data_IF_930268986420
#
_entry.id   IF_930268986420
#
_cell.length_a   1.000
_cell.length_b   1.000
_cell.length_c   1.000
_cell.angle_alpha   90.00
_cell.angle_beta   90.00
_cell.angle_gamma   90.00
#
_symmetry.space_group_name_H-M   'P 1'
#
loop_
_entity.id
_entity.type
_entity.pdbx_description
1 polymer ?
#
# COMPACT_ATOMS: atom_id res chain seq x y z
N UNK A 1 -64.22 -9.92 -40.69
CA UNK A 1 -65.60 -10.22 -40.00
C UNK A 1 -65.20 -9.81 -38.34
N UNK A 2 -66.37 -9.37 -37.83
CA UNK A 2 -66.03 -9.60 -36.36
C UNK A 2 -65.63 -8.71 -35.08
N UNK A 3 -65.95 -7.71 -35.07
CA UNK A 3 -65.54 -6.65 -33.72
C UNK A 3 -66.52 -7.21 -32.95
N UNK A 4 -66.09 -7.09 -31.15
CA UNK A 4 -67.18 -6.87 -30.13
C UNK A 4 -66.10 -6.12 -29.07
N UNK A 5 -66.34 -4.62 -28.70
CA UNK A 5 -66.45 -4.22 -27.67
C UNK A 5 -66.77 -4.07 -26.32
N UNK A 6 -66.53 -4.57 -24.62
CA UNK A 6 -66.88 -3.60 -23.80
C UNK A 6 -66.64 -3.70 -22.78
N UNK A 7 -65.69 -2.44 -22.14
CA UNK A 7 -66.62 -1.91 -21.14
C UNK A 7 -66.39 -2.33 -19.65
N UNK A 8 -66.22 -1.61 -18.29
CA UNK A 8 -65.88 -0.87 -17.58
C UNK A 8 -65.84 -0.56 -15.93
N UNK A 9 -65.80 0.14 -15.37
CA UNK A 9 -65.95 0.50 -14.06
C UNK A 9 -64.52 0.18 -13.16
N UNK A 10 -63.91 0.85 -12.54
CA UNK A 10 -64.07 2.51 -11.79
C UNK A 10 -64.81 2.08 -9.59
N UNK A 11 -63.83 2.27 -8.95
CA UNK A 11 -63.80 2.79 -7.78
C UNK A 11 -62.64 2.30 -6.96
N UNK A 12 -61.76 3.56 -6.69
CA UNK A 12 -62.45 5.02 -5.78
C UNK A 12 -61.64 4.19 -4.06
N UNK A 13 -60.76 5.33 -3.46
CA UNK A 13 -60.15 5.55 -2.52
C UNK A 13 -61.18 5.58 -1.41
N UNK A 14 -60.52 5.22 0.09
CA UNK A 14 -60.68 6.20 0.79
C UNK A 14 -59.13 6.62 1.33
N UNK A 15 -59.46 8.25 1.56
CA UNK A 15 -58.87 8.62 2.83
C UNK A 15 -59.43 9.73 3.98
N UNK A 16 -58.01 9.23 5.09
CA UNK A 16 -58.55 10.46 6.13
C UNK A 16 -57.76 9.66 7.23
N UNK A 17 -56.69 10.90 7.49
CA UNK A 17 -56.92 12.06 8.01
C UNK A 17 -56.97 12.40 9.68
N UNK A 18 -55.88 13.06 10.52
CA UNK A 18 -55.86 13.79 11.26
C UNK A 18 -55.30 12.75 13.01
N UNK A 19 -54.87 13.08 13.75
CA UNK A 19 -54.17 14.46 13.77
C UNK A 19 -53.40 14.24 15.41
N UNK A 20 -52.32 15.29 15.34
CA UNK A 20 -51.64 15.41 16.69
C UNK A 20 -51.23 14.73 17.89
N UNK A 21 -50.45 14.40 18.41
CA UNK A 21 -49.85 15.24 19.68
C UNK A 21 -48.66 14.38 19.97
N UNK A 22 -47.64 14.28 20.23
CA UNK A 22 -46.68 15.16 21.58
C UNK A 22 -46.46 14.07 22.53
N UNK A 23 -45.23 13.63 22.72
CA UNK A 23 -44.43 13.16 23.96
C UNK A 23 -43.13 13.00 23.69
N UNK A 24 -42.24 13.69 23.95
CA UNK A 24 -40.57 12.94 24.58
C UNK A 24 -40.27 11.97 25.15
N UNK A 25 -39.29 11.62 24.16
CA UNK A 25 -38.23 11.02 25.50
C UNK A 25 -36.93 11.16 25.06
N UNK A 26 -36.13 11.88 25.88
CA UNK A 26 -34.95 12.21 25.72
C UNK A 26 -34.20 10.67 26.38
N UNK A 27 -33.04 10.02 25.83
CA UNK A 27 -32.52 9.32 26.89
C UNK A 27 -30.47 9.99 26.02
N UNK A 28 -30.52 10.74 26.85
CA UNK A 28 -28.93 11.35 27.07
C UNK A 28 -28.22 10.55 27.84
N UNK A 29 -27.07 9.76 27.49
CA UNK A 29 -26.11 9.20 28.09
C UNK A 29 -25.06 10.32 28.49
N UNK A 30 -25.07 10.58 29.67
CA UNK A 30 -23.52 11.82 30.18
C UNK A 30 -22.63 10.84 30.14
N UNK A 31 -21.60 11.59 30.28
CA UNK A 31 -20.09 11.23 30.15
C UNK A 31 -19.95 12.09 31.28
N UNK A 32 -19.38 11.63 32.68
CA UNK A 32 -18.72 12.19 33.66
C UNK A 32 -17.62 13.73 33.37
N UNK A 33 -18.54 14.79 33.87
CA UNK A 33 -17.46 16.00 33.87
C UNK A 33 -16.59 15.78 35.24
N UNK A 34 -15.36 16.06 34.90
CA UNK A 34 -14.16 16.04 35.84
C UNK A 34 -13.60 17.85 35.61
N UNK A 35 -14.20 18.36 36.11
CA UNK A 35 -13.96 19.80 36.96
C UNK A 35 -12.82 19.69 38.22
N UNK A 36 -11.62 20.97 37.62
CA UNK A 36 -10.87 21.62 38.76
C UNK A 36 -9.73 20.04 39.78
N UNK A 37 -8.76 20.50 39.21
CA UNK A 37 -7.44 20.99 40.23
C UNK A 37 -6.24 21.69 39.68
N UNK A 38 -5.91 22.89 40.25
CA UNK A 38 -5.26 23.56 40.61
C UNK A 38 -3.47 23.69 39.47
N UNK A 39 -3.38 24.34 39.10
CA UNK A 39 -1.53 24.76 38.76
C UNK A 39 -0.14 24.64 39.65
N UNK A 40 0.09 23.92 39.60
CA UNK A 40 1.29 24.57 40.28
C UNK A 40 2.81 24.20 39.57
N UNK A 41 3.46 25.46 39.24
CA UNK A 41 4.81 25.37 38.98
C UNK A 41 5.97 24.61 39.38
N UNK A 42 7.45 25.08 39.48
CA UNK A 42 8.14 23.39 39.74
C UNK A 42 8.86 23.53 40.33
N UNK A 43 9.44 21.76 40.36
CA UNK A 43 10.80 21.89 41.83
C UNK A 43 12.01 21.67 40.71
N UNK A 44 12.95 22.39 41.36
CA UNK A 44 14.55 21.90 40.43
C UNK A 44 15.35 20.32 40.67
N UNK A 45 15.94 19.93 39.98
CA UNK A 45 16.74 19.26 40.15
C UNK A 45 17.42 19.15 41.08
N UNK A 46 18.15 18.20 41.90
CA UNK A 46 19.05 17.95 42.77
C UNK A 46 19.85 16.49 42.50
N UNK A 47 21.48 16.65 43.12
CA UNK A 47 22.47 15.74 42.64
C UNK A 47 23.00 14.80 43.68
N UNK A 48 22.97 13.27 43.42
CA UNK A 48 24.04 12.94 44.75
C UNK A 48 23.28 12.31 45.58
N UNK A 49 24.12 11.01 46.28
CA UNK A 49 24.85 9.92 46.06
C UNK A 49 24.75 8.92 46.66
N UNK A 50 25.32 7.79 46.22
CA UNK A 50 25.13 5.90 46.15
C UNK A 50 25.96 5.60 47.32
N UNK A 51 25.44 4.68 48.48
CA UNK A 51 26.42 3.45 48.62
C UNK A 51 25.99 1.98 48.73
N UNK A 52 26.96 1.06 48.55
CA UNK A 52 26.74 0.08 47.97
C UNK A 52 26.20 -0.93 49.39
N UNK A 53 26.44 -2.49 49.20
CA UNK A 53 25.80 -3.69 50.12
C UNK A 53 24.47 -4.26 49.81
N UNK A 54 24.37 -5.24 49.36
CA UNK A 54 25.12 -6.52 49.55
C UNK A 54 24.43 -7.55 49.88
N UNK A 55 24.13 -8.27 49.77
CA UNK A 55 23.66 -10.11 50.19
C UNK A 55 23.30 -10.95 49.76
N UNK A 56 23.92 -11.63 49.28
CA UNK A 56 23.55 -13.00 48.70
C UNK A 56 22.72 -13.85 49.18
N UNK A 57 22.19 -15.21 48.61
CA UNK A 57 21.56 -16.19 48.72
C UNK A 57 21.32 -16.71 47.97
N UNK A 58 21.70 -17.94 47.11
CA UNK A 58 21.26 -19.57 46.85
C UNK A 58 20.39 -19.73 46.20
N UNK A 59 20.23 -20.32 44.74
CA UNK A 59 20.76 -22.26 44.78
C UNK A 59 19.38 -22.60 44.52
N UNK A 60 18.97 -23.06 43.59
CA UNK A 60 18.69 -24.51 43.62
C UNK A 60 18.82 -24.70 41.97
N UNK A 61 19.53 -25.79 41.72
CA UNK A 61 19.59 -26.14 40.49
C UNK A 61 19.34 -27.74 40.35
N UNK A 62 18.89 -28.59 39.83
CA UNK A 62 18.44 -29.89 40.12
C UNK A 62 17.98 -30.07 38.16
N UNK A 63 19.08 -30.60 37.62
CA UNK A 63 18.73 -31.08 35.90
C UNK A 63 18.20 -32.36 36.19
N UNK A 64 17.45 -32.72 35.15
CA UNK A 64 17.13 -34.10 34.33
C UNK A 64 17.09 -34.05 32.65
N UNK A 65 18.27 -34.63 32.71
CA UNK A 65 18.66 -35.17 30.83
C UNK A 65 17.85 -36.21 30.16
N UNK A 66 18.37 -35.36 28.73
CA UNK A 66 17.62 -36.46 28.03
C UNK A 66 16.33 -36.72 27.29
N UNK A 67 16.27 -35.51 25.40
CA UNK A 67 15.78 -36.65 24.78
C UNK A 67 16.27 -35.72 23.30
N UNK A 68 17.01 -37.01 22.46
CA UNK A 68 17.54 -36.17 21.34
C UNK A 68 17.64 -37.52 20.45
N UNK A 69 16.48 -37.32 19.14
CA UNK A 69 16.66 -38.22 18.25
C UNK A 69 16.08 -37.80 16.97
N UNK A 70 15.50 -37.80 16.09
CA UNK A 70 14.93 -37.60 15.00
C UNK A 70 14.97 -36.26 14.13
N UNK A 71 16.39 -36.00 13.29
CA UNK A 71 16.46 -34.99 12.51
C UNK A 71 17.47 -35.60 11.76
N UNK A 72 17.34 -36.19 10.82
CA UNK A 72 18.01 -35.89 9.43
C UNK A 72 18.00 -36.61 8.64
N UNK A 73 16.98 -35.89 7.58
CA UNK A 73 16.44 -36.34 6.32
C UNK A 73 16.07 -34.78 5.57
N UNK A 74 16.13 -34.01 6.55
CA UNK A 74 15.74 -32.85 5.71
C UNK A 74 16.42 -31.37 5.37
N UNK A 75 17.91 -31.70 5.84
CA UNK A 75 18.70 -31.15 6.16
C UNK A 75 19.79 -30.95 4.70
N UNK A 76 19.67 -32.15 3.73
CA UNK A 76 20.68 -32.21 3.04
C UNK A 76 20.04 -32.05 1.47
N UNK A 77 18.81 -31.53 1.52
CA UNK A 77 18.53 -30.42 0.15
C UNK A 77 18.63 -28.98 -0.02
N UNK A 78 19.05 -28.38 0.91
CA UNK A 78 19.47 -26.80 0.89
C UNK A 78 20.68 -26.66 0.55
N UNK A 79 21.99 -27.55 0.85
CA UNK A 79 23.34 -27.48 0.83
C UNK A 79 23.47 -27.47 -0.97
N UNK A 80 22.85 -28.54 -1.53
CA UNK A 80 22.49 -28.80 -2.94
C UNK A 80 22.36 -27.45 -3.78
N UNK A 81 21.92 -26.65 -3.63
CA UNK A 81 21.28 -25.05 -4.15
C UNK A 81 21.81 -24.09 -4.73
N UNK A 82 22.95 -24.33 -2.95
CA UNK A 82 24.12 -23.08 -3.19
C UNK A 82 25.10 -23.51 -4.08
N UNK A 83 25.61 -24.16 -4.45
CA UNK A 83 26.67 -24.55 -4.98
C UNK A 83 26.32 -24.55 -6.79
N UNK A 84 24.83 -24.13 -7.35
CA UNK A 84 24.86 -23.83 -8.42
C UNK A 84 24.82 -22.38 -9.36
N UNK A 85 25.12 -21.51 -8.58
CA UNK A 85 25.41 -20.08 -8.35
C UNK A 85 26.26 -18.93 -8.80
N UNK A 86 27.66 -20.53 -7.94
CA UNK A 86 28.97 -19.61 -8.06
C UNK A 86 29.68 -19.64 -9.51
N UNK A 87 29.02 -20.06 -10.36
CA UNK A 87 29.58 -20.52 -11.83
C UNK A 87 29.24 -19.68 -12.82
N UNK A 88 28.61 -17.88 -13.00
CA UNK A 88 28.70 -17.06 -14.00
C UNK A 88 28.90 -15.76 -13.73
N UNK A 89 29.82 -15.27 -13.43
CA UNK A 89 30.43 -13.99 -12.92
C UNK A 89 31.69 -13.63 -14.22
N UNK A 90 31.92 -13.28 -15.38
CA UNK A 90 32.79 -13.01 -16.15
C UNK A 90 32.73 -11.49 -15.62
N UNK A 91 33.97 -11.06 -14.94
CA UNK A 91 34.70 -9.20 -14.39
C UNK A 91 35.02 -8.79 -15.93
N UNK A 92 34.31 -7.84 -15.96
CA UNK A 92 34.96 -6.57 -16.87
C UNK A 92 36.25 -6.24 -16.58
N UNK A 93 37.42 -6.25 -17.30
CA UNK A 93 39.10 -5.35 -16.87
C UNK A 93 38.55 -3.98 -17.25
N UNK A 94 39.24 -3.05 -16.06
CA UNK A 94 39.16 -1.79 -16.44
C UNK A 94 40.50 -1.58 -16.98
N UNK A 95 40.71 -0.67 -18.11
CA UNK A 95 42.19 -0.78 -18.68
C UNK A 95 42.81 1.03 -17.67
N UNK A 96 44.07 0.81 -17.39
CA UNK A 96 44.97 1.73 -16.68
C UNK A 96 45.17 2.65 -17.46
N UNK A 97 45.34 3.69 -17.30
CA UNK A 97 46.37 4.92 -17.68
C UNK A 97 48.00 4.70 -17.70
N UNK A 98 49.14 4.67 -18.29
CA UNK A 98 50.08 6.23 -18.83
C UNK A 98 51.15 5.63 -19.54
N UNK A 99 51.24 6.99 -20.15
CA UNK A 99 52.08 7.24 -20.55
C UNK A 99 53.22 6.72 -21.44
N UNK A 100 53.64 7.34 -22.76
CA UNK A 100 55.14 6.90 -23.50
C UNK A 100 54.63 7.27 -25.32
N UNK A 101 55.05 9.01 -25.08
CA UNK A 101 55.33 9.62 -26.62
C UNK A 101 56.89 8.95 -27.38
N UNK A 102 57.17 8.45 -28.11
CA UNK A 102 58.23 8.86 -29.33
C UNK A 102 58.14 8.28 -30.23
N UNK A 103 58.57 8.81 -31.46
CA UNK A 103 58.64 9.01 -32.87
C UNK A 103 59.63 7.64 -33.35
N UNK A 104 59.34 7.84 -34.70
CA UNK A 104 58.64 7.40 -35.73
C UNK A 104 59.41 6.19 -36.98
N UNK A 105 59.14 5.49 -37.39
CA UNK A 105 59.73 5.09 -39.14
C UNK A 105 59.59 3.64 -39.35
N UNK A 106 59.75 2.70 -40.62
CA UNK A 106 59.93 3.54 -41.98
C UNK A 106 59.82 2.51 -42.78
N UNK A 107 58.86 2.69 -44.29
CA UNK A 107 58.94 1.50 -45.29
C UNK A 107 58.56 0.43 -45.08
N UNK A 108 57.93 0.26 -46.68
CA UNK A 108 58.38 -1.25 -46.86
C UNK A 108 57.61 -2.15 -47.21
N UNK A 109 57.32 -2.03 -49.18
CA UNK A 109 56.12 -3.06 -49.66
C UNK A 109 57.28 -4.26 -49.81
N UNK A 110 57.01 -5.65 -50.19
CA UNK A 110 57.04 -6.56 -50.97
C UNK A 110 56.32 -8.16 -50.46
N UNK A 111 55.70 -8.42 -51.29
CA UNK A 111 55.26 -8.97 -52.38
C UNK A 111 56.35 -10.60 -52.52
N UNK A 112 55.15 -11.43 -52.89
CA UNK A 112 55.02 -12.96 -53.57
C UNK A 112 55.29 -13.88 -52.55
N UNK A 113 54.72 -15.07 -52.66
CA UNK A 113 54.25 -16.01 -53.05
C UNK A 113 54.21 -17.27 -52.38
N UNK A 114 53.90 -18.43 -52.95
CA UNK A 114 54.20 -19.34 -52.99
C UNK A 114 53.43 -20.78 -51.85
N UNK A 115 52.51 -21.44 -52.62
CA UNK A 115 52.00 -23.10 -52.50
C UNK A 115 50.96 -23.79 -51.55
N UNK A 116 50.21 -23.65 -52.00
CA UNK A 116 49.01 -24.80 -51.93
C UNK A 116 49.76 -26.29 -50.83
N UNK A 117 48.90 -25.99 -50.06
CA UNK A 117 48.26 -28.08 -49.36
C UNK A 117 46.87 -27.84 -49.77
N UNK A 118 46.61 -29.20 -50.02
CA UNK A 118 45.31 -29.38 -50.12
C UNK A 118 44.31 -30.08 -49.46
N UNK A 119 42.77 -29.49 -49.65
CA UNK A 119 41.84 -30.35 -49.88
C UNK A 119 40.64 -30.95 -48.06
N UNK A 120 39.82 -31.01 -47.73
CA UNK A 120 39.02 -31.67 -46.91
C UNK A 120 38.61 -31.21 -45.30
N UNK A 121 37.52 -30.94 -45.46
CA UNK A 121 36.53 -31.12 -44.51
C UNK A 121 35.26 -30.35 -44.93
N UNK A 122 34.01 -30.70 -46.16
CA UNK A 122 33.10 -29.80 -46.49
C UNK A 122 32.20 -30.57 -45.14
N UNK A 123 31.88 -29.30 -44.14
CA UNK A 123 30.57 -29.45 -43.40
C UNK A 123 29.67 -28.09 -43.10
N UNK A 124 29.17 -28.04 -44.47
CA UNK A 124 28.37 -27.27 -44.28
C UNK A 124 27.24 -27.46 -42.71
N UNK A 125 27.60 -26.06 -42.36
CA UNK A 125 26.55 -26.02 -41.37
C UNK A 125 25.29 -25.00 -42.27
N UNK A 126 24.31 -26.00 -41.99
CA UNK A 126 23.11 -25.35 -42.10
C UNK A 126 22.80 -24.02 -41.74
N UNK A 127 22.51 -22.49 -42.49
CA UNK A 127 22.80 -21.37 -42.00
C UNK A 127 21.67 -21.42 -41.05
N UNK A 128 22.04 -20.91 -39.88
CA UNK A 128 20.51 -21.23 -39.14
C UNK A 128 20.05 -19.70 -39.53
N UNK A 129 18.38 -19.88 -40.23
CA UNK A 129 17.62 -19.18 -40.37
C UNK A 129 17.54 -18.17 -38.85
N UNK A 130 17.75 -16.38 -39.25
CA UNK A 130 17.52 -15.61 -38.25
C UNK A 130 16.33 -15.64 -38.12
N UNK A 131 16.01 -16.35 -37.31
CA UNK A 131 14.59 -15.90 -36.93
C UNK A 131 14.22 -14.17 -36.18
N UNK A 132 13.76 -13.36 -37.43
CA UNK A 132 13.72 -12.31 -36.92
C UNK A 132 13.83 -11.79 -35.49
N UNK A 133 14.92 -11.16 -34.41
CA UNK A 133 14.96 -11.28 -32.96
C UNK A 133 13.50 -10.11 -32.64
N UNK A 134 12.18 -10.73 -32.30
CA UNK A 134 11.42 -9.49 -31.85
C UNK A 134 12.53 -8.54 -30.96
N UNK A 135 12.14 -7.47 -31.57
CA UNK A 135 12.37 -6.30 -30.98
C UNK A 135 12.37 -6.20 -29.47
N UNK A 136 13.16 -6.12 -28.80
CA UNK A 136 13.37 -5.81 -27.06
C UNK A 136 11.75 -4.93 -26.65
N UNK A 137 10.92 -5.65 -25.85
CA UNK A 137 9.78 -4.58 -25.70
C UNK A 137 10.51 -3.26 -24.96
N UNK A 138 10.23 -1.95 -25.28
CA UNK A 138 10.67 -0.99 -24.90
C UNK A 138 9.80 -0.79 -23.14
N UNK A 139 9.99 -1.49 -22.12
CA UNK A 139 9.68 -0.89 -20.85
C UNK A 139 9.85 0.79 -20.88
N UNK A 140 8.83 1.35 -21.23
CA UNK A 140 8.58 2.71 -21.26
C UNK A 140 8.75 3.22 -19.72
N UNK A 141 8.40 2.27 -18.56
CA UNK A 141 8.84 2.43 -17.28
C UNK A 141 7.26 3.55 -16.67
N UNK A 142 6.60 3.89 -17.46
CA UNK A 142 5.11 5.04 -16.89
C UNK A 142 4.26 4.88 -17.26
N UNK A 143 3.94 4.16 -18.05
CA UNK A 143 2.34 3.84 -18.41
C UNK A 143 2.13 2.30 -18.68
N UNK A 144 1.50 2.27 -17.51
CA UNK A 144 0.50 0.61 -17.19
C UNK A 144 -1.10 0.83 -18.00
N UNK A 145 -1.59 0.66 -19.05
CA UNK A 145 -3.16 0.55 -19.57
C UNK A 145 -4.08 0.18 -18.12
N UNK A 146 -4.97 1.06 -17.97
CA UNK A 146 -5.90 0.93 -16.63
C UNK A 146 -6.76 -0.14 -17.47
N UNK A 147 -7.76 -1.02 -16.86
CA UNK A 147 -9.14 -1.64 -17.14
C UNK A 147 -10.27 -0.93 -16.81
N UNK A 148 -11.32 -0.93 -17.17
CA UNK A 148 -12.39 0.25 -16.67
C UNK A 148 -13.01 -0.52 -15.70
N UNK A 149 -13.02 -1.49 -15.59
CA UNK A 149 -13.54 -2.59 -14.29
C UNK A 149 -12.09 -3.84 -14.11
N UNK A 150 -12.66 -4.22 -12.67
CA UNK A 150 -12.45 -5.60 -12.43
C UNK A 150 -12.92 -6.70 -13.02
N UNK A 151 -12.02 -8.02 -13.14
CA UNK A 151 -13.08 -9.24 -13.37
C UNK A 151 -14.11 -9.28 -12.54
N UNK A 152 -15.31 -10.07 -12.94
CA UNK A 152 -16.97 -10.44 -12.41
C UNK A 152 -16.28 -10.65 -11.17
N UNK A 153 -15.47 -12.00 -11.04
CA UNK A 153 -15.23 -12.66 -9.60
C UNK A 153 -14.53 -11.77 -8.45
N UNK A 154 -13.34 -10.95 -9.18
CA UNK A 154 -12.52 -10.01 -8.45
C UNK A 154 -13.67 -8.98 -7.81
N UNK A 155 -14.70 -8.49 -8.53
CA UNK A 155 -16.17 -7.72 -7.84
C UNK A 155 -16.71 -8.12 -7.00
N UNK A 156 -16.70 -9.77 -7.31
CA UNK A 156 -18.01 -10.09 -6.05
C UNK A 156 -17.42 -10.71 -4.90
N UNK A 157 -16.19 -10.72 -5.10
CA UNK A 157 -15.18 -11.21 -3.71
C UNK A 157 -15.01 -9.79 -3.28
N UNK A 158 -14.71 -8.73 -4.08
CA UNK A 158 -14.23 -7.52 -3.14
C UNK A 158 -16.17 -6.59 -2.41
N UNK A 159 -17.03 -7.19 -3.42
CA UNK A 159 -18.31 -6.50 -2.87
C UNK A 159 -18.71 -7.65 -1.50
N UNK A 160 -18.35 -8.38 -1.49
CA UNK A 160 -18.17 -9.80 -0.30
C UNK A 160 -17.28 -8.99 0.94
N UNK A 161 -16.00 -8.57 0.58
CA UNK A 161 -15.28 -8.43 1.84
C UNK A 161 -14.95 -6.74 2.01
N UNK A 162 -15.43 -5.83 1.22
CA UNK A 162 -15.15 -4.70 0.93
C UNK A 162 -16.11 -4.02 0.07
N UNK A 163 -17.50 -4.37 1.29
CA UNK A 163 -18.97 -3.81 0.26
C UNK A 163 -18.86 -1.76 -0.13
N UNK A 164 -17.90 -1.30 0.74
CA UNK A 164 -18.19 0.25 0.59
C UNK A 164 -16.69 0.98 -0.45
N UNK A 165 -15.72 -0.38 -1.19
CA UNK A 165 -15.29 -0.47 -2.00
C UNK A 165 -15.84 0.86 -3.39
N UNK A 166 -14.73 1.71 -3.93
CA UNK A 166 -15.15 2.36 -5.10
C UNK A 166 -13.95 2.66 -5.78
N UNK A 167 -14.03 3.01 -7.54
CA UNK A 167 -12.40 3.15 -7.76
C UNK A 167 -11.76 4.51 -7.29
N UNK A 168 -10.55 3.90 -7.92
CA UNK A 168 -9.37 5.31 -6.74
C UNK A 168 -9.98 6.38 -6.94
N UNK A 169 -10.03 6.65 -8.59
CA UNK A 169 -10.54 7.59 -9.12
C UNK A 169 -11.30 8.58 -8.64
N UNK A 170 -12.39 7.96 -8.63
CA UNK A 170 -13.49 8.49 -8.17
C UNK A 170 -13.49 8.86 -6.70
N UNK A 171 -13.04 7.76 -5.49
CA UNK A 171 -12.37 8.02 -4.42
C UNK A 171 -11.94 9.63 -4.02
N UNK A 172 -10.59 9.70 -5.15
CA UNK A 172 -10.28 10.80 -5.08
C UNK A 172 -10.57 12.10 -5.43
N UNK A 173 -11.88 11.67 -6.84
CA UNK A 173 -12.51 12.75 -6.81
C UNK A 173 -13.72 13.55 -5.81
N UNK A 174 -14.29 13.00 -5.20
CA UNK A 174 -14.83 12.83 -3.90
C UNK A 174 -14.45 13.36 -2.60
N UNK A 175 -13.10 12.75 -2.55
CA UNK A 175 -12.58 13.19 -1.59
C UNK A 175 -11.96 14.44 -1.59
N UNK A 176 -11.19 14.65 -3.15
CA UNK A 176 -11.01 16.48 -3.13
C UNK A 176 -12.17 17.42 -3.44
N UNK A 177 -13.31 17.04 -3.68
CA UNK A 177 -14.52 17.84 -3.44
C UNK A 177 -14.85 18.53 -2.35
N UNK A 178 -14.66 17.05 -1.32
CA UNK A 178 -15.05 17.53 0.25
C UNK A 178 -13.88 18.37 0.81
N UNK A 179 -12.70 18.20 0.87
CA UNK A 179 -11.81 18.93 1.28
C UNK A 179 -11.71 20.64 0.63
N UNK A 180 -12.20 20.20 -0.43
CA UNK A 180 -12.32 21.62 -1.19
C UNK A 180 -13.71 22.68 -0.20
N UNK A 181 -14.48 22.04 0.12
CA UNK A 181 -15.65 22.84 0.73
C UNK A 181 -15.09 23.03 2.03
N UNK A 182 -14.26 22.33 2.55
CA UNK A 182 -13.13 22.69 4.12
C UNK A 182 -12.39 23.71 3.80
N UNK A 183 -11.81 24.62 2.70
CA UNK A 183 -10.53 25.23 2.67
C UNK A 183 -9.21 24.57 1.98
N UNK A 184 -9.10 23.21 1.66
CA UNK A 184 -8.16 22.43 1.23
C UNK A 184 -7.97 23.05 0.18
N UNK A 185 -6.55 23.05 -0.49
CA UNK A 185 -6.24 23.33 -1.85
C UNK A 185 -5.28 23.34 -2.31
N UNK A 186 -4.74 22.75 -3.49
CA UNK A 186 -3.53 22.72 -3.57
C UNK A 186 -2.03 23.69 -3.38
N UNK A 187 -2.44 24.41 -3.09
CA UNK A 187 -2.06 25.84 -3.30
C UNK A 187 -1.66 25.96 -1.67
N UNK A 188 -2.17 25.27 -0.89
CA UNK A 188 -2.57 25.58 0.54
C UNK A 188 -2.03 25.03 1.32
N UNK A 189 -2.34 23.84 1.09
CA UNK A 189 -1.67 22.49 2.30
C UNK A 189 -0.72 21.42 1.63
N UNK A 190 -0.25 20.59 2.30
CA UNK A 190 0.74 19.62 1.95
C UNK A 190 0.15 18.65 2.47
N UNK A 191 0.08 17.88 1.43
CA UNK A 191 -0.16 15.52 1.64
C UNK A 191 0.52 15.77 2.36
N UNK A 192 0.50 14.21 3.40
CA UNK A 192 1.63 13.26 3.83
C UNK A 192 1.17 11.99 3.48
N UNK A 193 1.50 11.70 2.32
CA UNK A 193 1.33 9.91 1.81
C UNK A 193 1.70 8.81 2.26
N UNK A 194 1.00 7.90 3.65
CA UNK A 194 1.48 6.91 4.09
C UNK A 194 0.97 5.48 3.18
N UNK A 195 1.39 4.93 2.17
CA UNK A 195 1.01 3.53 1.55
C UNK A 195 2.32 2.46 1.42
N UNK A 196 2.04 1.21 0.93
CA UNK A 196 2.90 -0.06 0.96
C UNK A 196 3.97 1.00 0.13
N UNK A 197 5.09 0.54 0.65
CA UNK A 197 6.61 0.76 -0.43
C UNK A 197 6.67 -0.35 -1.86
N UNK A 198 5.38 -0.97 -2.28
CA UNK A 198 5.14 -1.99 -2.94
C UNK A 198 4.85 -1.10 -4.32
N UNK A 199 5.65 -1.16 -6.11
CA UNK A 199 5.29 0.09 -6.78
C UNK A 199 3.56 -0.12 -7.03
N UNK A 200 2.84 -1.39 -7.17
CA UNK A 200 1.61 -1.29 -7.19
C UNK A 200 0.85 -0.07 -6.76
N UNK A 201 0.94 0.39 -5.63
CA UNK A 201 0.38 1.68 -4.85
C UNK A 201 1.09 2.71 -5.40
N UNK A 202 1.17 2.90 -5.99
CA UNK A 202 2.10 4.45 -7.04
C UNK A 202 1.07 4.82 -7.17
N UNK A 203 0.15 4.10 -8.13
CA UNK A 203 -1.02 4.93 -8.73
C UNK A 203 -1.78 6.07 -7.95
N UNK A 204 -2.43 5.55 -6.30
CA UNK A 204 -3.45 6.31 -5.63
C UNK A 204 -2.01 7.55 -5.40
N UNK A 205 -0.92 7.61 -4.78
CA UNK A 205 0.06 8.69 -4.50
C UNK A 205 0.00 9.51 -5.98
N UNK A 206 0.03 9.17 -7.07
CA UNK A 206 -0.27 10.04 -8.22
C UNK A 206 -1.40 10.81 -8.20
N UNK A 207 -2.68 10.24 -8.05
CA UNK A 207 -3.87 10.88 -7.75
C UNK A 207 -4.02 11.86 -6.72
N UNK A 208 -3.11 11.62 -5.56
CA UNK A 208 -2.90 12.66 -4.44
C UNK A 208 -2.15 13.87 -4.75
N UNK A 209 -1.37 13.30 -5.40
CA UNK A 209 -0.04 14.44 -6.17
C UNK A 209 -0.58 15.27 -7.05
N UNK A 210 -1.39 15.10 -7.92
CA UNK A 210 -2.45 15.42 -9.11
C UNK A 210 -3.32 16.74 -8.04
N UNK A 211 -4.22 16.29 -7.10
CA UNK A 211 -4.91 17.15 -6.39
C UNK A 211 -4.23 18.51 -5.17
N UNK A 212 -3.28 17.56 -5.04
CA UNK A 212 -2.93 18.26 -3.66
C UNK A 212 -1.33 18.74 -3.44
N UNK A 213 -0.62 18.50 -4.68
CA UNK A 213 0.69 19.13 -5.18
C UNK A 213 1.42 17.59 -4.60
N UNK A 214 2.90 17.69 -5.06
CA UNK A 214 4.15 16.89 -4.45
C UNK A 214 3.97 16.52 -2.96
N UNK A 215 3.89 15.42 -2.87
CA UNK A 215 3.25 14.95 -1.17
C UNK A 215 4.59 14.41 -0.84
N UNK A 216 4.48 14.51 0.64
CA UNK A 216 5.76 14.43 1.53
C UNK A 216 5.38 12.74 1.60
N UNK A 217 5.81 11.68 1.12
CA UNK A 217 5.86 10.26 0.82
C UNK A 217 6.68 9.97 2.28
N UNK A 218 5.78 9.43 3.10
CA UNK A 218 6.67 8.78 4.48
C UNK A 218 5.85 6.63 4.63
N UNK A 219 6.10 6.44 3.34
CA UNK A 219 5.38 5.00 3.15
C UNK A 219 6.57 3.77 3.42
N UNK A 220 5.72 2.96 4.30
CA UNK A 220 7.03 1.74 4.93
C UNK A 220 6.64 0.72 4.74
N UNK A 221 6.98 -0.51 4.48
CA UNK A 221 6.37 -2.10 4.52
C UNK A 221 4.56 -2.25 5.07
N UNK A 222 4.42 -2.44 4.25
CA UNK A 222 2.60 -3.17 4.33
C UNK A 222 1.92 -2.03 4.92
N UNK A 223 2.84 -0.70 4.83
CA UNK A 223 2.25 0.37 5.07
C UNK A 223 2.18 0.81 6.75
N UNK A 224 3.20 0.21 6.88
CA UNK A 224 3.98 0.98 8.32
C UNK A 224 4.12 2.55 8.05
N UNK A 225 3.72 2.97 9.22
CA UNK A 225 4.20 4.26 9.35
C UNK A 225 5.34 4.56 10.60
N UNK A 226 6.18 4.72 10.00
CA UNK A 226 7.80 4.76 10.38
C UNK A 226 8.73 5.59 10.40
N UNK A 227 8.27 6.78 9.60
CA UNK A 227 9.16 8.16 10.17
C UNK A 227 8.79 8.34 11.29
N UNK A 228 7.80 8.08 12.49
CA UNK A 228 7.64 8.97 13.42
C UNK A 228 7.49 10.75 13.63
N UNK A 229 7.44 10.85 14.80
CA UNK A 229 7.64 11.96 15.32
C UNK A 229 8.47 13.08 14.38
N UNK A 230 9.36 12.63 14.39
CA UNK A 230 10.41 13.26 13.12
C UNK A 230 10.42 14.02 11.93
N UNK A 231 9.62 12.73 11.22
CA UNK A 231 9.39 12.48 10.03
C UNK A 231 8.12 13.59 9.66
N UNK A 232 7.20 13.32 10.42
CA UNK A 232 5.79 14.56 10.16
C UNK A 232 6.31 15.65 11.09
N UNK A 233 7.20 15.88 11.56
CA UNK A 233 7.61 17.44 11.68
C UNK A 233 8.18 17.98 10.44
N UNK A 234 9.19 16.90 9.76
CA UNK A 234 9.58 17.53 8.77
C UNK A 234 8.73 17.86 7.95
N UNK A 235 7.77 16.76 7.63
CA UNK A 235 6.55 17.23 6.98
C UNK A 235 5.75 18.69 6.80
N UNK A 236 5.51 18.45 8.08
CA UNK A 236 4.43 19.87 8.20
C UNK A 236 5.55 21.31 8.49
N UNK A 237 6.85 21.13 8.70
CA UNK A 237 7.50 22.46 8.29
C UNK A 237 7.95 22.77 6.80
N UNK A 238 7.43 22.20 5.82
CA UNK A 238 7.13 22.03 4.41
C UNK A 238 5.60 22.66 4.02
N UNK A 239 4.58 22.67 5.08
CA UNK A 239 3.28 23.65 4.69
C UNK A 239 3.31 25.08 4.43
N UNK A 240 2.56 24.90 2.86
CA UNK A 240 2.62 26.51 2.74
C UNK A 240 1.95 27.00 3.62
N UNK A 241 2.47 28.59 3.86
CA UNK A 241 1.70 29.46 5.01
C UNK A 241 1.10 30.99 4.20
N UNK A 242 0.22 30.54 3.28
CA UNK A 242 -0.58 31.52 2.80
C UNK A 242 -1.56 31.86 3.29
N UNK A 243 -1.73 33.23 3.23
CA UNK A 243 -3.33 34.27 4.02
C UNK A 243 -3.78 33.79 3.86
N UNK A 244 -4.81 32.58 4.80
CA UNK A 244 -5.83 31.48 4.61
C UNK A 244 -7.37 32.18 5.33
N UNK A 245 -6.78 33.43 5.61
CA UNK A 245 -8.70 33.64 6.18
C UNK A 245 -7.88 35.34 6.10
N UNK A 246 -9.05 36.04 6.67
CA UNK A 246 -10.26 37.51 6.89
C UNK A 246 -8.87 37.77 7.91
N UNK A 247 -8.11 37.60 8.59
CA UNK A 247 -7.80 37.67 9.83
C UNK A 247 -6.13 37.79 8.98
N UNK A 248 -5.65 37.33 7.83
CA UNK A 248 -4.47 38.11 7.46
C UNK A 248 -3.15 36.77 8.53
N UNK A 249 -3.87 36.27 9.20
CA UNK A 249 -2.78 34.91 9.42
C UNK A 249 -2.11 34.29 8.96
N UNK A 250 -0.79 33.46 8.56
CA UNK A 250 -0.86 32.43 8.22
C UNK A 250 -1.15 31.10 8.74
N UNK A 251 -2.00 30.45 8.37
CA UNK A 251 -2.56 29.33 8.73
C UNK A 251 -2.47 27.71 7.93
N UNK A 252 -1.68 27.12 8.87
CA UNK A 252 -1.35 25.69 8.22
C UNK A 252 -2.22 24.69 7.78
N UNK A 253 -2.15 23.93 6.86
CA UNK A 253 -3.19 22.98 6.21
C UNK A 253 -2.06 21.42 5.99
N UNK A 254 -2.37 20.31 6.65
CA UNK A 254 -2.23 19.10 6.44
C UNK A 254 -3.18 18.28 6.08
N UNK A 255 -2.77 17.16 4.92
CA UNK A 255 -3.76 16.18 4.70
C UNK A 255 -2.83 14.95 4.60
N UNK A 256 -3.34 14.08 5.96
CA UNK A 256 -3.13 13.11 6.18
C UNK A 256 -3.65 11.65 5.25
N UNK A 257 -3.04 11.02 4.70
CA UNK A 257 -3.60 9.55 3.92
C UNK A 257 -2.64 8.27 4.59
N UNK A 258 -3.68 7.38 4.71
CA UNK A 258 -3.15 5.92 4.77
C UNK A 258 -3.47 4.61 4.51
N UNK A 259 -3.09 4.22 3.98
CA UNK A 259 -3.37 2.80 3.51
C UNK A 259 -2.15 1.67 3.50
N UNK A 260 -2.74 0.67 3.55
CA UNK A 260 -2.54 -0.98 3.51
C UNK A 260 -3.15 -0.97 2.46
N UNK A 261 -2.50 -2.23 1.26
CA UNK A 261 -2.93 -2.65 0.15
C UNK A 261 -3.05 -4.39 0.54
N UNK A 262 -4.06 -4.90 -0.73
CA UNK A 262 -4.50 -6.09 -0.91
C UNK A 262 -4.41 -5.93 -2.62
N UNK A 263 -4.45 -7.09 -2.77
CA UNK A 263 -4.96 -7.68 -4.23
C UNK A 263 -6.20 -8.54 -4.35
N UNK A 264 -6.73 -8.86 -5.23
CA UNK A 264 -7.76 -9.59 -5.95
C UNK A 264 -7.90 -9.94 -7.04
N UNK A 265 -7.20 -11.30 -7.29
CA UNK A 265 -7.28 -11.57 -8.65
C UNK A 265 -8.17 -11.91 -9.63
N UNK A 266 -7.90 -11.80 -10.83
CA UNK A 266 -9.22 -12.25 -11.80
C UNK A 266 -10.22 -13.21 -11.21
N UNK A 267 -9.64 -14.37 -10.93
CA UNK A 267 -10.60 -15.69 -10.31
C UNK A 267 -11.19 -15.16 -8.74
N UNK A 268 -10.99 -13.91 -8.15
CA UNK A 268 -11.39 -13.78 -7.12
C UNK A 268 -10.61 -14.28 -5.80
N UNK A 269 -9.53 -14.66 -5.95
CA UNK A 269 -8.05 -14.98 -5.16
C UNK A 269 -7.76 -13.56 -4.52
N UNK A 270 -8.06 -13.77 -3.35
CA UNK A 270 -7.13 -12.38 -2.41
C UNK A 270 -6.01 -12.63 -1.96
N UNK A 271 -5.25 -11.74 -2.51
CA UNK A 271 -3.75 -11.99 -2.19
C UNK A 271 -3.01 -11.82 -3.63
N UNK A 272 -3.30 -12.42 -4.55
CA UNK A 272 -2.82 -12.58 -6.15
C UNK A 272 -2.85 -11.46 -6.96
N UNK A 273 -2.34 -11.30 -7.21
CA UNK A 273 -1.50 -10.04 -8.25
C UNK A 273 -0.62 -10.70 -9.64
N UNK A 274 -1.22 -10.19 -10.79
CA UNK A 274 -0.57 -10.40 -11.20
C UNK A 274 0.24 -9.56 -12.25
N UNK A 275 1.73 -9.19 -11.96
CA UNK A 275 2.39 -8.39 -11.89
C UNK A 275 2.69 -7.94 -13.59
N UNK A 276 3.08 -7.04 -14.25
CA UNK A 276 3.69 -6.32 -15.44
C UNK A 276 5.12 -6.86 -15.74
N UNK A 277 4.97 -8.15 -16.76
CA UNK A 277 6.38 -8.61 -17.14
C UNK A 277 6.96 -10.08 -16.37
N UNK A 278 6.17 -10.29 -15.10
CA UNK A 278 6.08 -11.71 -14.60
C UNK A 278 5.06 -12.89 -15.44
N UNK A 279 5.49 -13.83 -15.74
CA UNK A 279 4.97 -14.87 -16.50
C UNK A 279 4.34 -15.84 -15.42
N UNK A 280 3.67 -15.49 -14.24
CA UNK A 280 2.90 -16.04 -13.50
C UNK A 280 2.38 -14.87 -11.97
N UNK A 281 0.86 -15.26 -11.69
CA UNK A 281 0.71 -14.47 -10.36
C UNK A 281 1.53 -14.48 -9.21
N UNK A 282 1.90 -13.01 -8.61
CA UNK A 282 2.51 -12.76 -7.67
C UNK A 282 1.78 -12.34 -6.53
N UNK A 283 2.05 -11.96 -5.29
CA UNK A 283 1.69 -11.77 -4.02
C UNK A 283 1.43 -9.99 -3.76
N UNK A 284 0.06 -9.96 -3.60
CA UNK A 284 0.40 -8.44 -2.71
C UNK A 284 -1.07 -8.51 -1.58
N UNK A 285 -0.47 -7.83 -0.57
CA UNK A 285 0.32 -7.51 0.14
C UNK A 285 2.01 -8.20 0.37
N UNK A 286 2.40 -8.64 0.28
CA UNK A 286 3.68 -9.77 -0.08
C UNK A 286 3.92 -9.78 1.80
N UNK A 287 4.38 -8.77 2.83
CA UNK A 287 4.28 -8.56 3.81
C UNK A 287 3.35 -8.79 4.84
N UNK A 288 1.60 -8.70 4.03
CA UNK A 288 0.88 -9.27 5.10
C UNK A 288 0.51 -10.31 4.78
N UNK A 289 0.73 -11.09 3.54
CA UNK A 289 0.90 -12.33 3.40
C UNK A 289 1.77 -13.09 4.34
N UNK A 290 2.84 -12.86 4.52
CA UNK A 290 4.12 -13.17 5.11
C UNK A 290 3.44 -13.10 6.68
N UNK A 291 2.95 -12.10 7.61
CA UNK A 291 2.81 -11.92 8.99
C UNK A 291 1.62 -12.59 8.93
N UNK A 292 0.53 -13.06 7.78
CA UNK A 292 -0.64 -13.88 7.84
C UNK A 292 -0.36 -15.46 7.85
N UNK A 293 1.02 -15.90 7.19
CA UNK A 293 1.79 -17.19 7.72
C UNK A 293 2.42 -17.32 9.02
N UNK A 294 3.08 -16.07 9.51
CA UNK A 294 3.63 -16.17 10.66
C UNK A 294 2.67 -16.52 12.20
N UNK A 295 1.53 -15.56 12.17
CA UNK A 295 0.86 -15.72 12.91
C UNK A 295 0.01 -17.08 12.90
N UNK A 296 -0.19 -17.82 12.06
CA UNK A 296 -0.96 -19.47 11.62
C UNK A 296 0.44 -20.08 12.19
N UNK A 297 1.59 -19.98 12.03
CA UNK A 297 2.52 -20.70 12.77
C UNK A 297 2.82 -20.77 14.40
N UNK A 298 2.37 -19.64 14.84
CA UNK A 298 2.04 -19.84 16.53
C UNK A 298 3.53 -19.34 16.59
N UNK A 299 4.34 -19.14 16.32
CA UNK A 299 5.89 -18.61 16.91
C UNK A 299 6.17 -17.10 17.62
N UNK A 300 7.19 -17.24 18.61
CA UNK A 300 7.39 -16.23 18.90
C UNK A 300 8.12 -14.63 17.90
N UNK A 301 7.68 -13.72 18.07
CA UNK A 301 8.00 -12.19 17.62
C UNK A 301 9.42 -12.19 17.88
N UNK A 302 10.33 -12.60 17.20
CA UNK A 302 11.88 -12.27 17.57
C UNK A 302 12.17 -10.70 16.86
N UNK A 303 13.28 -9.86 17.55
CA UNK A 303 13.69 -8.74 17.36
C UNK A 303 14.56 -9.16 16.24
N UNK A 304 14.33 -8.59 14.84
CA UNK A 304 15.64 -8.30 13.97
C UNK A 304 15.84 -7.34 13.18
N UNK A 305 16.81 -6.64 13.70
CA UNK A 305 17.76 -5.26 12.97
C UNK A 305 17.56 -5.45 11.28
N UNK A 306 17.70 -6.61 10.40
CA UNK A 306 17.76 -6.39 9.06
C UNK A 306 16.31 -6.45 8.72
N UNK A 307 15.32 -6.86 9.09
CA UNK A 307 14.13 -6.71 8.84
C UNK A 307 13.00 -5.36 9.96
N UNK A 308 13.83 -4.39 10.73
CA UNK A 308 13.18 -4.06 11.72
C UNK A 308 11.59 -3.26 11.38
N UNK A 309 11.63 -2.38 9.68
CA UNK A 309 10.19 -2.69 9.90
C UNK A 309 9.21 -3.39 9.23
N UNK A 310 9.87 -4.99 8.91
CA UNK A 310 9.04 -5.95 8.71
C UNK A 310 8.42 -6.26 10.59
N UNK A 311 9.09 -6.59 11.54
CA UNK A 311 9.20 -6.78 12.35
C UNK A 311 7.86 -5.91 13.59
N UNK A 312 8.53 -4.90 13.45
CA UNK A 312 7.27 -3.43 13.52
C UNK A 312 6.15 -3.77 13.38
N UNK A 313 5.73 -3.59 12.16
CA UNK A 313 4.58 -4.39 11.54
C UNK A 313 3.92 -5.36 12.07
N UNK A 314 4.26 -6.62 12.04
CA UNK A 314 4.07 -7.99 12.53
C UNK A 314 3.55 -7.84 14.10
N UNK A 315 4.76 -7.10 15.00
CA UNK A 315 3.92 -6.74 16.16
C UNK A 315 2.58 -6.24 16.42
N UNK A 316 2.22 -5.16 15.37
CA UNK A 316 1.17 -4.29 15.85
C UNK A 316 -0.30 -4.93 15.11
N UNK A 317 0.13 -5.81 14.02
CA UNK A 317 -0.55 -6.74 13.42
C UNK A 317 -1.13 -7.36 14.16
N UNK A 318 0.06 -8.61 14.63
CA UNK A 318 -0.95 -9.70 15.44
C UNK A 318 -1.30 -9.26 17.16
N UNK A 319 -0.90 -7.88 17.13
CA UNK A 319 -1.89 -7.26 18.54
C UNK A 319 -2.91 -7.07 18.55
N UNK A 320 -3.52 -7.39 16.95
CA UNK A 320 -4.98 -6.56 16.46
C UNK A 320 -5.76 -8.28 16.10
N UNK A 321 -5.32 -9.11 15.69
CA UNK A 321 -5.92 -10.43 15.48
C UNK A 321 -5.95 -11.41 16.77
N UNK A 322 -7.34 -11.86 16.71
CA UNK A 322 -7.18 -13.13 18.26
C UNK A 322 -7.35 -14.39 17.20
N UNK A 323 -7.69 -14.29 15.93
CA UNK A 323 -7.92 -15.79 15.16
C UNK A 323 -6.37 -15.79 15.08
N UNK A 324 -5.96 -17.88 15.24
CA UNK A 324 -4.92 -17.92 15.45
C UNK A 324 -4.35 -18.63 13.78
N UNK A 325 -5.95 -18.54 12.93
CA UNK A 325 -5.84 -18.97 11.44
C UNK A 325 -6.46 -17.69 10.78
N UNK A 326 -5.37 -16.18 10.49
CA UNK A 326 -6.14 -15.15 10.37
C UNK A 326 -6.56 -15.51 8.22
N UNK A 327 -7.60 -14.97 8.48
CA UNK A 327 -7.71 -14.64 6.70
C UNK A 327 -6.57 -13.50 6.40
N UNK A 328 -6.90 -13.35 4.87
CA UNK A 328 -5.43 -12.02 4.76
C UNK A 328 -6.46 -11.11 4.73
N UNK A 329 -7.83 -11.23 4.66
CA UNK A 329 -8.82 -9.67 4.86
C UNK A 329 -8.39 -9.70 6.39
N UNK A 330 -8.44 -10.46 7.09
CA UNK A 330 -8.28 -9.94 8.78
C UNK A 330 -7.21 -8.92 9.13
N UNK A 331 -6.03 -9.47 8.10
CA UNK A 331 -4.74 -9.24 8.20
C UNK A 331 -4.73 -7.46 7.92
N UNK A 332 -5.33 -7.40 6.82
CA UNK A 332 -4.92 -6.21 6.19
C UNK A 332 -5.98 -4.91 7.18
N UNK A 333 -7.01 -5.55 7.80
CA UNK A 333 -7.96 -4.90 8.66
C UNK A 333 -6.86 -4.45 9.92
N UNK A 334 -6.31 -5.07 10.24
CA UNK A 334 -5.65 -5.20 11.22
C UNK A 334 -4.27 -4.52 10.80
N UNK A 335 -3.86 -4.28 9.89
CA UNK A 335 -2.69 -3.19 9.78
C UNK A 335 -3.48 -2.09 9.03
N UNK A 336 -4.70 -1.84 8.51
CA UNK A 336 -5.35 -0.40 8.35
C UNK A 336 -5.46 0.13 9.67
N UNK A 337 -6.37 -0.72 10.63
CA UNK A 337 -6.64 -0.10 12.00
C UNK A 337 -4.93 0.55 13.03
N UNK A 338 -4.06 -0.51 12.39
CA UNK A 338 -2.60 -0.50 13.71
C UNK A 338 -2.26 1.32 12.73
N UNK A 339 -2.48 1.56 11.19
CA UNK A 339 -2.30 2.32 10.93
C UNK A 339 -2.89 3.82 11.27
N UNK A 340 -4.24 4.07 11.03
CA UNK A 340 -4.98 4.66 11.23
C UNK A 340 -4.25 5.38 12.96
N UNK A 341 -4.30 4.37 13.90
CA UNK A 341 -4.02 4.78 15.42
C UNK A 341 -2.62 5.34 15.44
N UNK A 342 -1.65 4.80 14.53
CA UNK A 342 -0.32 5.81 14.64
C UNK A 342 -0.27 6.73 14.16
N UNK A 343 -1.28 7.48 12.55
CA UNK A 343 -1.64 8.29 12.15
C UNK A 343 -1.97 9.01 13.60
N UNK A 344 -3.41 9.15 13.94
CA UNK A 344 -3.86 9.52 15.09
C UNK A 344 -2.41 10.04 16.12
N UNK A 345 -2.28 8.89 16.35
CA UNK A 345 -1.16 8.96 17.57
C UNK A 345 0.13 10.17 16.86
N UNK A 346 0.78 9.97 16.28
CA UNK A 346 1.77 11.12 15.90
C UNK A 346 1.04 12.42 15.45
N UNK A 347 -0.09 12.67 14.71
CA UNK A 347 -0.90 13.79 14.64
C UNK A 347 -0.86 14.20 16.33
N UNK A 348 -1.72 13.66 17.46
CA UNK A 348 -1.72 14.43 18.66
C UNK A 348 -0.91 14.44 19.45
N UNK A 349 0.11 14.53 18.85
CA UNK A 349 1.88 14.52 19.43
C UNK A 349 2.59 15.72 18.28
N UNK A 350 2.22 15.98 17.08
CA UNK A 350 3.10 16.89 16.32
C UNK A 350 1.84 18.44 15.44
N UNK A 351 0.73 18.57 16.02
CA UNK A 351 -0.46 18.97 15.04
C UNK A 351 -0.86 19.79 16.14
N UNK A 352 -0.81 21.53 16.54
CA UNK A 352 -1.88 21.96 17.39
C UNK A 352 -3.05 21.98 16.27
N UNK A 353 -4.08 21.61 16.54
CA UNK A 353 -5.70 22.33 16.17
C UNK A 353 -5.94 23.80 16.23
N UNK A 354 -5.08 24.06 16.84
CA UNK A 354 -5.33 25.95 17.28
C UNK A 354 -4.52 26.54 16.70
N UNK A 355 -3.93 25.95 15.73
CA UNK A 355 -3.00 26.77 14.74
C UNK A 355 -2.57 26.38 13.48
N UNK A 356 -3.14 25.02 13.10
CA UNK A 356 -3.44 24.10 12.02
C UNK A 356 -4.63 23.69 11.82
N UNK A 357 -5.11 23.91 10.27
CA UNK A 357 -6.36 22.20 10.34
C UNK A 357 -5.54 21.54 9.70
N UNK A 358 -6.28 20.44 9.78
CA UNK A 358 -6.06 19.05 9.04
C UNK A 358 -6.88 18.03 8.74
N UNK A 359 -6.89 17.21 7.97
CA UNK A 359 -7.56 16.25 7.36
C UNK A 359 -6.94 14.83 7.55
N UNK A 360 -7.45 13.80 8.05
CA UNK A 360 -7.29 12.40 7.66
C UNK A 360 -7.93 11.55 6.84
N UNK A 361 -7.24 10.74 6.51
CA UNK A 361 -8.11 10.37 5.07
C UNK A 361 -7.59 8.42 4.86
N UNK A 362 -7.93 7.29 5.83
CA UNK A 362 -7.88 6.23 5.93
C UNK A 362 -8.66 4.82 4.86
N UNK A 363 -7.87 3.93 4.39
CA UNK A 363 -8.76 2.90 3.37
C UNK A 363 -7.90 1.63 3.57
N UNK A 364 -8.34 0.99 2.67
CA UNK A 364 -7.70 -0.39 2.14
C UNK A 364 -7.67 0.09 1.02
N UNK A 365 -6.68 -0.03 -0.09
CA UNK A 365 -6.08 -0.09 -1.62
C UNK A 365 -6.43 -1.02 -2.02
N UNK A 366 -6.92 -1.32 -2.76
CA UNK A 366 -7.40 -2.93 -3.50
C UNK A 366 -7.11 -2.92 -4.70
N UNK A 367 -5.97 -3.88 -4.95
CA UNK A 367 -5.38 -3.72 -6.64
C UNK A 367 -5.77 -5.26 -7.27
N UNK A 368 -6.44 -5.15 -8.65
CA UNK A 368 -7.38 -5.80 -9.28
C UNK A 368 -6.81 -5.51 -10.81
N UNK A 369 -6.97 -6.72 -11.08
CA UNK A 369 -6.48 -6.45 -12.94
C UNK A 369 -7.94 -7.12 -13.57
N UNK A 370 -7.90 -6.88 -15.24
CA UNK A 370 -8.16 -7.96 -15.84
C UNK A 370 -7.56 -8.01 -17.18
N UNK A 371 -6.92 -9.31 -17.58
CA UNK A 371 -6.70 -9.82 -18.83
C UNK A 371 -7.50 -10.29 -19.53
N UNK A 372 -7.66 -9.86 -20.61
CA UNK A 372 -8.58 -10.05 -21.76
C UNK A 372 -7.74 -12.04 -22.10
N UNK A 373 -8.96 -12.67 -22.53
CA UNK A 373 -8.53 -14.02 -22.85
C UNK A 373 -7.87 -14.10 -24.20
N UNK A 374 -6.46 -14.51 -24.12
CA UNK A 374 -5.33 -14.43 -25.09
C UNK A 374 -4.90 -13.26 -25.67
N UNK A 375 -4.98 -12.17 -24.62
CA UNK A 375 -3.91 -10.89 -24.78
C UNK A 375 -2.70 -11.91 -24.17
N UNK A 376 -1.09 -10.81 -25.24
CA UNK A 376 -0.40 -11.16 -23.97
C UNK A 376 0.00 -10.91 -22.91
N UNK A 377 0.87 -11.58 -22.04
CA UNK A 377 0.77 -11.39 -20.28
C UNK A 377 1.57 -9.86 -20.15
N UNK A 378 1.34 -9.18 -20.95
CA UNK A 378 2.61 -8.20 -20.88
C UNK A 378 1.29 -6.60 -20.88
N UNK A 379 0.48 -6.48 -21.59
CA UNK A 379 -0.72 -5.45 -21.54
C UNK A 379 -1.57 -6.11 -20.02
N UNK A 380 -1.02 -5.62 -18.65
CA UNK A 380 -1.59 -5.34 -17.84
C UNK A 380 -2.67 -4.20 -17.28
N UNK A 381 -3.70 -4.79 -17.68
CA UNK A 381 -4.65 -3.51 -16.83
C UNK A 381 -4.81 -3.81 -15.53
N UNK A 382 -4.62 -2.75 -14.76
CA UNK A 382 -4.53 -2.08 -13.56
C UNK A 382 -6.14 -1.64 -13.26
N UNK A 383 -7.02 -1.92 -11.67
CA UNK A 383 -7.90 -1.66 -11.92
C UNK A 383 -8.07 -1.40 -9.90
N UNK A 384 -7.75 -0.38 -9.99
CA UNK A 384 -7.59 0.22 -8.67
C UNK A 384 -8.78 0.20 -7.57
N UNK A 385 -9.12 0.00 -6.58
CA UNK A 385 -10.40 0.39 -5.97
C UNK A 385 -9.58 0.73 -4.10
N UNK A 386 -10.26 1.82 -4.15
CA UNK A 386 -9.97 2.27 -1.98
C UNK A 386 -11.10 2.09 -1.47
N UNK A 387 -11.25 0.85 -0.52
CA UNK A 387 -12.28 1.33 0.54
C UNK A 387 -11.98 1.64 1.62
N UNK A 388 -12.82 2.88 1.88
CA UNK A 388 -12.73 4.07 2.67
C UNK A 388 -12.71 3.36 4.44
N UNK A 389 -12.19 3.93 5.19
CA UNK A 389 -12.16 3.65 6.30
C UNK A 389 -12.81 5.07 7.14
N UNK A 390 -11.31 5.48 8.14
CA UNK A 390 -11.33 6.87 8.57
C UNK A 390 -10.96 8.10 7.51
N UNK A 391 -12.34 8.98 7.80
CA UNK A 391 -12.48 10.38 6.67
C UNK A 391 -13.13 11.47 7.47
N UNK A 392 -12.32 12.37 7.77
CA UNK A 392 -12.66 13.86 8.42
C UNK A 392 -11.27 14.72 8.46
N UNK A 393 -11.95 15.97 8.76
CA UNK A 393 -10.95 17.15 8.88
C UNK A 393 -11.09 17.73 10.49
N UNK A 394 -10.67 18.39 10.89
CA UNK A 394 -10.30 19.20 12.18
C UNK A 394 -10.20 20.93 11.51
N UNK A 395 -11.16 21.53 11.51
CA UNK A 395 -11.16 22.87 11.10
C UNK A 395 -11.13 23.58 12.29
N UNK A 396 -10.35 24.61 12.58
CA UNK A 396 -10.84 25.56 13.85
C UNK A 396 -10.25 24.63 15.37
N UNK A 397 -10.15 23.13 15.49
CA UNK A 397 -10.06 22.32 16.55
C UNK A 397 -11.62 21.93 16.26
N UNK A 398 -12.14 21.72 15.70
CA UNK A 398 -13.69 21.50 15.20
C UNK A 398 -13.88 20.03 14.15
N UNK A 399 -14.24 18.91 14.47
CA UNK A 399 -13.71 17.54 13.81
C UNK A 399 -15.27 17.66 12.77
N UNK A 400 -15.15 17.58 11.48
CA UNK A 400 -16.03 17.70 10.89
C UNK A 400 -15.21 15.84 9.67
N UNK A 401 -16.91 15.24 9.79
CA UNK A 401 -16.52 13.99 8.87
C UNK A 401 -16.73 14.26 7.42
N UNK A 402 -15.92 13.61 6.75
CA UNK A 402 -16.51 13.47 5.38
C UNK A 402 -17.31 12.50 4.54
N UNK A 403 -18.30 13.37 4.21
CA UNK A 403 -19.51 12.34 3.56
C UNK A 403 -19.18 12.23 2.09
N UNK A 404 -18.26 11.42 1.75
CA UNK A 404 -17.97 11.26 0.06
C UNK A 404 -19.58 10.44 -0.65
N UNK A 405 -20.25 10.88 -1.17
CA UNK A 405 -21.44 10.10 -1.74
C UNK A 405 -20.86 9.01 -2.65
N UNK A 406 -20.75 7.79 -1.71
CA UNK A 406 -20.03 6.47 -2.23
C UNK A 406 -20.87 5.40 -3.15
N UNK A 407 -21.30 5.85 -4.30
CA UNK A 407 -21.74 5.24 -5.32
C UNK A 407 -21.13 3.60 -5.30
N UNK A 408 -21.93 3.20 -4.62
CA UNK A 408 -20.86 1.63 -4.53
C UNK A 408 -21.10 0.79 -5.22
N UNK A 409 -20.22 -0.26 -5.26
CA UNK A 409 -19.61 -1.18 -6.23
C UNK A 409 -21.59 -1.74 -6.40
N UNK A 410 -22.78 -1.98 -5.50
CA UNK A 410 -23.49 -2.49 -5.66
C UNK A 410 -24.50 -2.09 -6.71
N UNK A 411 -24.09 -0.29 -6.92
CA UNK A 411 -24.74 0.28 -7.29
C UNK A 411 -24.75 0.20 -8.76
N UNK A 412 -23.33 -0.60 -9.28
CA UNK A 412 -22.48 -0.82 -10.79
C UNK A 412 -23.87 -2.12 -10.85
N UNK A 413 -24.79 -1.94 -10.63
CA UNK A 413 -25.43 -3.05 -11.48
C UNK A 413 -26.05 -3.09 -13.07
N UNK A 414 -25.72 -4.01 -13.26
CA UNK A 414 -26.38 -4.13 -15.07
C UNK A 414 -25.36 -3.80 -16.55
N UNK A 415 -24.28 -3.42 -16.52
CA UNK A 415 -23.60 -3.50 -18.00
C UNK A 415 -23.92 -4.90 -18.34
N UNK A 416 -24.46 -4.82 -19.44
CA UNK A 416 -24.23 -5.95 -20.54
C UNK A 416 -23.12 -6.78 -20.74
N UNK A 417 -22.57 -8.32 -20.64
CA UNK A 417 -21.38 -8.66 -21.43
C UNK A 417 -21.72 -8.02 -22.38
N UNK A 418 -22.22 -7.92 -23.18
CA UNK A 418 -21.74 -6.82 -24.53
C UNK A 418 -20.52 -5.88 -24.89
N UNK A 419 -20.66 -5.11 -23.48
CA UNK A 419 -20.14 -4.53 -23.72
C UNK A 419 -18.30 -4.70 -22.74
N UNK A 420 -18.01 -5.70 -22.48
CA UNK A 420 -16.99 -6.52 -22.43
C UNK A 420 -16.02 -7.02 -23.69
N UNK A 421 -16.51 -6.76 -24.68
CA UNK A 421 -15.49 -7.31 -25.71
C UNK A 421 -15.17 -5.66 -26.29
#
# INVERSE_FOLDING_TARGET
MAAVTSSSLAAKAPAAALAQSGLTASSSSALPSFSGLRASAPVKAAKKAGCARGCKCARHAVGVVRAAAESSEVASAEQALFASVAQSVATPAAPAANSGVIVPSILGAGVLGGAALALLTKNSVPAASAAAATPPVTFDGGYVPRAKRAAPAALATMAATFPNAMQEETFMKAVAAELFNLGFRRENCIALVNTCRDEVCRPIVNLIDREFGMSFNISGLGGLVNCGKTGFKAAMSHSPEFPCDKSGKPKERYIFFGFPHVSIGETGEVGSLLRRGRGKPSNACGALIAIRGDISAGGPIVEDPDNAEYVLLKKKVAARITSDEPTLVQVTRAALQAITDDLEYLISQTVDPATADYAVITGVQIHSGNNLPGEPFQTERLCDYIAPNAMYAVINGEKHILHCEINQISAIKSVPASQFA
#
